data_IF_331507621369
#
_entry.id   IF_331507621369
#
_cell.length_a   1.000
_cell.length_b   1.000
_cell.length_c   1.000
_cell.angle_alpha   90.00
_cell.angle_beta   90.00
_cell.angle_gamma   90.00
#
_symmetry.space_group_name_H-M   'P 1'
#
loop_
_entity.id
_entity.type
_entity.pdbx_description
1 polymer ?
#
# COMPACT_ATOMS: atom_id res chain seq x y z
N UNK A 1 19.29 18.13 0.65
CA UNK A 1 18.36 16.76 1.02
C UNK A 1 16.49 17.45 1.30
N UNK A 2 16.44 16.42 -0.23
CA UNK A 2 14.67 16.98 -0.32
C UNK A 2 14.64 15.82 -1.61
N UNK A 3 14.20 14.64 -1.44
CA UNK A 3 13.77 13.63 -1.60
C UNK A 3 13.02 12.38 -0.82
N UNK A 4 12.03 13.47 -0.17
CA UNK A 4 10.97 12.11 0.74
C UNK A 4 9.82 11.93 -0.31
N UNK A 5 10.76 10.90 -1.32
CA UNK A 5 9.81 10.57 -2.73
C UNK A 5 8.65 9.64 -2.11
N UNK A 6 8.03 9.78 -1.06
CA UNK A 6 7.46 8.52 -0.63
C UNK A 6 5.65 9.54 -1.17
N UNK A 7 5.40 11.02 -0.62
CA UNK A 7 4.31 11.70 -0.94
C UNK A 7 4.19 11.56 -2.39
N UNK A 8 5.07 12.14 -3.21
CA UNK A 8 4.42 12.40 -4.63
C UNK A 8 4.45 11.34 -5.44
N UNK A 9 3.44 11.36 -6.59
CA UNK A 9 2.69 10.92 -7.48
C UNK A 9 3.55 11.30 -8.59
N UNK A 10 3.87 10.22 -9.25
CA UNK A 10 4.34 10.15 -11.11
C UNK A 10 4.48 8.48 -11.37
N UNK A 11 4.49 8.93 -12.81
CA UNK A 11 4.47 7.36 -13.43
C UNK A 11 3.24 6.82 -14.20
N UNK A 12 3.33 5.42 -14.20
CA UNK A 12 2.38 4.55 -15.28
C UNK A 12 2.55 3.67 -14.65
N UNK A 13 0.99 3.06 -14.62
CA UNK A 13 0.74 1.15 -13.74
C UNK A 13 0.38 1.09 -15.77
N UNK A 14 0.34 -0.12 -15.65
CA UNK A 14 -0.56 -0.83 -17.14
C UNK A 14 -0.40 -2.39 -16.53
N UNK A 15 -2.01 -2.71 -16.32
CA UNK A 15 -1.92 -4.04 -16.02
C UNK A 15 -2.78 -4.97 -17.31
N UNK A 16 -2.31 -5.87 -17.59
CA UNK A 16 -2.64 -6.60 -18.87
C UNK A 16 -3.12 -8.12 -18.82
N UNK A 17 -3.85 -8.64 -18.77
CA UNK A 17 -4.40 -9.58 -18.48
C UNK A 17 -5.56 -10.12 -19.41
N UNK A 18 -6.00 -11.62 -19.42
CA UNK A 18 -6.96 -11.90 -20.16
C UNK A 18 -8.14 -11.37 -19.65
N UNK A 19 -8.59 -10.64 -18.85
CA UNK A 19 -9.48 -10.30 -18.03
C UNK A 19 -10.11 -8.97 -17.86
N UNK A 20 -8.52 -7.96 -17.47
CA UNK A 20 -8.70 -6.82 -17.28
C UNK A 20 -7.55 -6.43 -18.38
N UNK A 21 -7.94 -5.00 -18.73
CA UNK A 21 -7.24 -4.52 -18.95
C UNK A 21 -7.30 -2.75 -18.82
N UNK A 22 -5.81 -2.48 -18.24
CA UNK A 22 -6.23 -1.43 -17.19
C UNK A 22 -4.62 -0.40 -17.57
N UNK A 23 -4.81 0.66 -18.13
CA UNK A 23 -4.07 1.68 -18.01
C UNK A 23 -3.90 2.96 -17.67
N UNK A 24 -3.14 3.46 -16.55
CA UNK A 24 -3.44 4.80 -15.47
C UNK A 24 -2.19 5.37 -15.84
N UNK A 25 -1.80 6.83 -15.81
CA UNK A 25 -0.69 7.52 -15.96
C UNK A 25 -1.01 8.85 -15.18
N UNK A 26 0.61 9.27 -14.31
CA UNK A 26 0.23 10.29 -13.40
C UNK A 26 1.28 11.43 -13.88
N UNK A 27 1.05 12.28 -14.02
CA UNK A 27 1.96 13.76 -13.78
C UNK A 27 2.62 13.61 -12.67
N UNK A 28 3.91 14.20 -12.58
CA UNK A 28 4.26 15.04 -11.24
C UNK A 28 3.43 15.84 -10.03
N UNK A 29 3.22 15.44 -8.98
CA UNK A 29 2.25 15.96 -7.95
C UNK A 29 3.11 15.40 -6.69
N UNK A 30 3.89 16.70 -6.02
CA UNK A 30 4.59 16.36 -5.37
C UNK A 30 3.47 16.16 -4.18
N UNK A 31 2.34 16.26 -3.67
CA UNK A 31 1.81 16.25 -2.20
C UNK A 31 0.51 14.99 -2.70
N UNK A 32 0.23 14.29 -3.90
CA UNK A 32 -1.05 14.21 -4.94
C UNK A 32 -1.15 12.72 -3.56
N UNK A 33 -0.02 12.09 -3.97
CA UNK A 33 -0.39 10.61 -2.54
C UNK A 33 -0.91 11.22 -1.05
N UNK A 34 -0.19 12.06 -0.34
CA UNK A 34 -0.21 13.04 0.77
C UNK A 34 -2.35 13.19 1.12
N UNK A 35 -1.88 14.14 -0.15
CA UNK A 35 -3.62 14.64 -0.36
C UNK A 35 -4.86 13.62 0.02
N UNK A 36 -4.37 12.39 -1.35
CA UNK A 36 -5.61 11.31 -1.69
C UNK A 36 -5.65 10.81 -0.37
N UNK A 37 -4.59 10.44 0.43
CA UNK A 37 -4.93 9.13 1.61
C UNK A 37 -5.49 10.34 3.05
N UNK A 38 -5.09 11.83 3.10
CA UNK A 38 -5.70 12.35 4.38
C UNK A 38 -7.16 12.72 3.87
N UNK A 39 -7.41 12.61 2.48
CA UNK A 39 -8.54 13.03 1.96
C UNK A 39 -10.03 12.08 1.95
N UNK A 40 -8.97 10.82 1.81
CA UNK A 40 -9.89 9.53 1.76
C UNK A 40 -10.30 9.16 3.43
N UNK A 41 -8.73 9.01 3.98
CA UNK A 41 -9.49 9.06 5.87
C UNK A 41 -10.54 10.13 6.53
N UNK A 42 -10.15 10.90 5.82
CA UNK A 42 -11.55 12.00 5.97
C UNK A 42 -12.95 11.85 5.59
N UNK A 43 -13.10 11.53 4.30
CA UNK A 43 -14.29 10.95 3.81
C UNK A 43 -14.62 9.71 4.45
N UNK A 44 -14.36 9.01 5.01
CA UNK A 44 -14.16 7.46 5.41
C UNK A 44 -15.04 7.81 6.81
N UNK A 45 -14.61 8.49 7.89
CA UNK A 45 -15.40 9.17 8.50
C UNK A 45 -17.03 9.74 8.45
N UNK A 46 -16.93 10.87 7.34
CA UNK A 46 -18.18 11.02 7.56
C UNK A 46 -19.35 10.30 6.59
N UNK A 47 -18.54 9.38 5.87
CA UNK A 47 -19.55 8.43 5.09
C UNK A 47 -19.90 7.00 5.99
N UNK A 48 -19.34 6.66 7.59
CA UNK A 48 -19.38 5.70 7.85
C UNK A 48 -18.63 4.14 7.19
N UNK A 49 -17.62 4.63 6.49
CA UNK A 49 -17.35 3.71 5.69
C UNK A 49 -15.23 2.93 6.16
N UNK A 50 -14.88 2.07 6.02
CA UNK A 50 -13.41 1.77 6.44
C UNK A 50 -13.07 2.53 4.90
N UNK A 51 -11.45 3.30 5.73
CA UNK A 51 -10.60 3.66 4.53
C UNK A 51 -9.57 2.91 3.50
N UNK A 52 -9.35 3.27 2.60
CA UNK A 52 -8.71 2.53 1.78
C UNK A 52 -7.38 1.49 2.49
N UNK A 53 -7.25 2.19 3.20
CA UNK A 53 -6.13 1.47 4.19
C UNK A 53 -5.99 1.76 5.87
N UNK A 54 -6.51 0.68 6.22
CA UNK A 54 -6.44 0.02 7.82
C UNK A 54 -5.17 0.05 8.16
N UNK A 55 -5.69 0.01 9.89
CA UNK A 55 -4.65 -0.77 10.61
C UNK A 55 -3.64 -1.95 10.64
N UNK A 56 -4.98 -2.96 10.30
CA UNK A 56 -4.47 -4.60 9.47
C UNK A 56 -3.39 -3.96 8.64
N UNK A 57 -3.75 -3.54 7.52
CA UNK A 57 -2.52 -3.63 6.43
C UNK A 57 -1.25 -3.36 6.86
N UNK A 58 -1.24 -2.12 7.70
CA UNK A 58 0.03 -2.04 8.30
C UNK A 58 0.24 -3.08 9.31
N UNK A 59 -0.35 -3.81 9.78
CA UNK A 59 0.49 -5.12 10.84
C UNK A 59 0.47 -5.57 9.84
N UNK A 60 0.09 -6.17 8.46
CA UNK A 60 0.53 -7.23 7.33
C UNK A 60 1.88 -6.53 6.81
N UNK A 61 1.96 -5.74 6.11
CA UNK A 61 3.40 -5.09 5.70
C UNK A 61 4.55 -5.37 7.10
N UNK A 62 3.98 -5.35 8.30
CA UNK A 62 5.08 -5.15 9.43
C UNK A 62 5.46 -6.98 9.84
N UNK A 63 4.55 -7.83 9.73
CA UNK A 63 4.79 -9.36 9.58
C UNK A 63 5.54 -9.90 8.53
N UNK A 64 5.25 -9.78 7.41
CA UNK A 64 6.07 -9.62 6.15
C UNK A 64 7.36 -9.28 6.16
N UNK A 65 7.88 -7.88 6.66
CA UNK A 65 9.01 -7.55 6.85
C UNK A 65 9.74 -8.54 7.72
N UNK A 66 8.89 -8.56 9.06
CA UNK A 66 9.27 -9.81 10.24
C UNK A 66 9.96 -11.08 9.36
N UNK A 67 8.93 -11.76 8.37
CA UNK A 67 9.51 -13.10 7.98
C UNK A 67 10.61 -12.64 7.18
N UNK A 68 11.20 -11.90 6.26
CA UNK A 68 11.86 -11.62 5.30
C UNK A 68 13.28 -11.90 5.97
N UNK A 69 12.94 -10.63 7.17
CA UNK A 69 14.37 -10.72 8.06
C UNK A 69 15.06 -12.19 8.45
N UNK A 70 13.96 -13.04 8.96
CA UNK A 70 14.00 -14.38 9.56
C UNK A 70 14.77 -15.12 8.52
N UNK A 71 13.65 -14.77 7.17
CA UNK A 71 14.09 -16.00 6.19
C UNK A 71 15.98 -16.03 5.90
N UNK A 72 15.92 -14.32 5.81
CA UNK A 72 17.44 -13.98 5.67
C UNK A 72 18.09 -14.37 6.26
N UNK A 73 17.99 -14.60 7.57
CA UNK A 73 18.73 -14.76 8.80
C UNK A 73 19.13 -16.30 8.60
N UNK A 74 18.28 -16.73 8.44
CA UNK A 74 18.44 -18.67 8.51
C UNK A 74 18.33 -19.04 7.09
N UNK A 75 18.47 -18.87 5.72
CA UNK A 75 18.07 -19.33 5.02
C UNK A 75 17.12 -20.06 4.45
N UNK A 76 16.11 -20.26 5.26
CA UNK A 76 14.59 -20.96 5.31
C UNK A 76 13.87 -20.02 4.88
N UNK A 77 12.95 -20.70 4.46
CA UNK A 77 11.50 -20.32 4.12
C UNK A 77 11.05 -20.29 5.29
N UNK A 78 9.84 -18.90 5.82
CA UNK A 78 9.17 -18.53 6.46
C UNK A 78 7.42 -18.51 6.22
N UNK A 79 7.04 -19.26 7.15
CA UNK A 79 5.45 -19.53 6.52
C UNK A 79 4.63 -18.24 7.42
N UNK A 80 4.40 -17.56 6.53
CA UNK A 80 3.16 -16.40 7.23
C UNK A 80 1.68 -16.53 6.86
N UNK A 81 1.40 -17.31 8.24
CA UNK A 81 -0.17 -17.45 8.52
C UNK A 81 -1.22 -16.10 8.43
N UNK A 82 -2.41 -16.46 7.47
CA UNK A 82 -3.44 -15.33 7.84
C UNK A 82 -4.41 -15.06 8.25
N UNK A 83 -4.54 -14.57 9.55
CA UNK A 83 -4.95 -14.19 10.19
C UNK A 83 -6.52 -13.57 9.86
N UNK A 84 -7.20 -14.32 9.89
CA UNK A 84 -8.81 -13.58 9.81
C UNK A 84 -9.48 -12.64 10.90
N UNK A 85 -9.38 -11.41 10.29
CA UNK A 85 -10.16 -10.61 10.99
C UNK A 85 -11.37 -10.82 11.69
N UNK A 86 -11.51 -11.15 12.73
CA UNK A 86 -13.26 -11.16 12.99
C UNK A 86 -14.03 -10.26 13.18
#
# INVERSE_FOLDING_TARGET
GRATVWEARMGEVEVVSETVNQKESWEYDYLANFIAELTDFGSAINEDREPAATGIDGLRSTEINSAVIQSAKTGRAVKIERRTVK
#
